data_IF_158210687839
#
_entry.id   IF_158210687839
#
_cell.length_a   1.000
_cell.length_b   1.000
_cell.length_c   1.000
_cell.angle_alpha   90.00
_cell.angle_beta   90.00
_cell.angle_gamma   90.00
#
_symmetry.space_group_name_H-M   'P 1'
#
loop_
_entity.id
_entity.type
_entity.pdbx_description
1 polymer ?
#
# COMPACT_ATOMS: atom_id res chain seq x y z
N UNK A 1 -9.66 13.72 -7.27
CA UNK A 1 -8.61 14.10 -7.05
C UNK A 1 -8.91 13.87 -5.30
N UNK A 2 -9.75 13.78 -4.75
CA UNK A 2 -9.49 13.35 -3.47
C UNK A 2 -8.84 12.10 -2.96
N UNK A 3 -9.07 11.45 -3.48
CA UNK A 3 -8.33 9.91 -3.31
C UNK A 3 -6.84 10.23 -3.29
N UNK A 4 -6.21 10.59 -4.62
CA UNK A 4 -4.70 10.79 -4.57
C UNK A 4 -4.27 11.60 -3.33
N UNK A 5 -4.84 12.97 -2.55
CA UNK A 5 -4.79 13.60 -1.74
C UNK A 5 -4.65 12.53 -0.56
N UNK A 6 -5.33 11.02 -0.32
CA UNK A 6 -5.74 10.67 0.88
C UNK A 6 -3.92 9.64 0.99
N UNK A 7 -3.69 9.67 -0.23
CA UNK A 7 -2.28 8.78 -0.35
C UNK A 7 -1.06 9.49 -0.32
N UNK A 8 -1.16 10.72 -0.49
CA UNK A 8 -0.04 12.18 -0.15
C UNK A 8 0.34 12.71 -1.61
N UNK A 9 -0.35 12.32 -2.48
CA UNK A 9 -0.13 12.72 -3.96
C UNK A 9 -1.23 13.92 -4.14
N UNK A 10 -0.12 15.15 -4.18
CA UNK A 10 -0.94 16.52 -3.99
C UNK A 10 -0.28 17.44 -5.03
N UNK A 11 -1.08 18.07 -5.76
CA UNK A 11 -0.10 19.67 -6.44
C UNK A 11 0.10 18.90 -7.85
N UNK A 12 0.97 19.18 -8.45
CA UNK A 12 1.58 19.04 -9.13
C UNK A 12 2.25 17.53 -9.46
N UNK A 13 2.05 17.17 -8.22
CA UNK A 13 2.96 15.70 -8.22
C UNK A 13 1.42 14.72 -8.67
N UNK A 14 0.75 15.01 -8.61
CA UNK A 14 -0.72 14.31 -8.94
C UNK A 14 -1.17 14.29 -10.45
N UNK A 15 -0.13 15.59 -11.31
CA UNK A 15 -0.43 15.55 -12.43
C UNK A 15 0.86 15.47 -13.49
N UNK A 16 1.74 14.79 -12.61
CA UNK A 16 2.77 14.19 -13.19
C UNK A 16 2.84 12.92 -14.01
N UNK A 17 3.60 12.80 -15.13
CA UNK A 17 3.23 11.57 -15.85
C UNK A 17 3.86 9.85 -14.96
N UNK A 18 3.71 8.92 -15.09
CA UNK A 18 3.68 7.81 -13.82
C UNK A 18 5.39 7.40 -14.04
N UNK A 19 6.06 7.72 -14.98
CA UNK A 19 7.24 7.64 -15.35
C UNK A 19 8.31 8.74 -14.78
N UNK A 20 7.68 10.01 -14.28
CA UNK A 20 8.40 10.85 -12.78
C UNK A 20 8.23 10.69 -11.32
N UNK A 21 7.27 9.62 -11.54
CA UNK A 21 6.96 9.38 -9.66
C UNK A 21 7.86 8.38 -9.15
N UNK A 22 8.41 9.00 -8.08
CA UNK A 22 9.34 8.00 -7.37
C UNK A 22 9.02 6.40 -7.24
N UNK A 23 9.38 5.54 -7.14
CA UNK A 23 9.09 3.82 -6.59
C UNK A 23 7.86 4.16 -5.68
N UNK A 24 8.02 4.81 -4.47
CA UNK A 24 7.18 4.79 -3.35
C UNK A 24 5.70 5.58 -4.07
N UNK A 25 5.97 6.90 -5.08
CA UNK A 25 4.50 7.45 -5.25
C UNK A 25 3.83 6.46 -6.20
N UNK A 26 5.05 5.78 -6.97
CA UNK A 26 3.96 4.73 -8.12
C UNK A 26 3.28 3.56 -7.06
N UNK A 27 3.52 3.36 -6.12
CA UNK A 27 3.04 2.24 -4.92
C UNK A 27 1.89 2.79 -4.78
N UNK A 28 1.84 4.01 -3.92
CA UNK A 28 0.58 4.92 -3.36
C UNK A 28 -0.15 5.09 -4.52
N UNK A 29 0.26 5.29 -5.23
CA UNK A 29 -0.98 5.38 -6.93
C UNK A 29 -1.34 4.41 -7.05
N UNK A 30 -0.85 3.06 -7.50
CA UNK A 30 -1.30 1.87 -7.26
C UNK A 30 -2.71 1.67 -6.46
N UNK A 31 -1.55 1.82 -4.98
CA UNK A 31 -2.80 1.66 -4.06
C UNK A 31 -4.30 2.95 -4.15
N UNK A 32 -3.72 3.89 -4.03
CA UNK A 32 -5.40 4.23 -4.79
C UNK A 32 -6.12 4.44 -5.46
N UNK A 33 -5.29 3.64 -6.79
CA UNK A 33 -6.42 3.10 -7.80
C UNK A 33 -6.86 1.63 -7.41
N UNK A 34 -6.46 1.01 -6.96
CA UNK A 34 -6.98 -0.43 -5.92
C UNK A 34 -7.81 0.07 -4.71
N UNK A 35 -8.18 1.04 -4.06
CA UNK A 35 -8.95 1.22 -3.56
C UNK A 35 -10.11 1.85 -3.95
N UNK A 36 -10.18 2.18 -4.76
CA UNK A 36 -11.43 2.74 -5.62
C UNK A 36 -12.13 2.04 -6.58
N UNK A 37 -11.32 0.92 -6.73
CA UNK A 37 -12.31 -0.30 -7.27
C UNK A 37 -12.81 -1.13 -6.35
N UNK A 38 -14.35 -1.36 -6.18
CA UNK A 38 -14.92 -2.44 -5.23
C UNK A 38 -14.14 -3.60 -5.60
N UNK A 39 -13.29 -4.13 -4.61
CA UNK A 39 -13.18 -5.11 -4.45
C UNK A 39 -12.90 -5.69 -2.97
N UNK A 40 -13.28 -7.12 -2.67
CA UNK A 40 -13.66 -7.42 -1.30
C UNK A 40 -12.62 -8.10 -0.91
N UNK A 41 -11.32 -8.81 -1.34
CA UNK A 41 -9.96 -9.39 -1.40
C UNK A 41 -8.93 -8.61 -1.87
N UNK A 42 -7.83 -8.30 -1.05
CA UNK A 42 -6.66 -7.71 -1.89
C UNK A 42 -5.89 -8.44 -1.30
N UNK A 43 -5.06 -9.07 -2.26
CA UNK A 43 -3.73 -10.06 -1.68
C UNK A 43 -2.09 -9.33 -2.12
N UNK A 44 -1.08 -9.22 -1.51
CA UNK A 44 -0.10 -8.61 -2.17
C UNK A 44 0.78 -9.40 -1.45
N UNK A 45 1.92 -9.62 -2.46
CA UNK A 45 2.97 -10.31 -2.50
C UNK A 45 4.51 -9.11 -1.87
N UNK A 46 5.31 -9.51 -0.98
CA UNK A 46 6.39 -8.20 -0.67
C UNK A 46 5.91 -7.23 -1.00
N UNK A 47 4.91 -6.40 -0.33
CA UNK A 47 4.54 -5.18 -0.92
C UNK A 47 5.27 -3.74 -0.31
N UNK A 48 6.20 -4.06 0.95
CA UNK A 48 7.15 -3.20 1.17
C UNK A 48 8.10 -3.19 0.32
N UNK A 49 8.91 -4.00 -0.44
CA UNK A 49 10.16 -3.96 -1.02
C UNK A 49 10.60 -2.62 -1.92
N UNK A 50 11.83 -2.72 -1.69
CA UNK A 50 12.06 -1.17 -2.60
C UNK A 50 11.87 -0.04 -1.81
N UNK A 51 10.55 0.29 -0.93
CA UNK A 51 10.61 1.21 -0.24
C UNK A 51 11.28 1.68 1.10
N UNK A 52 11.07 2.81 0.80
CA UNK A 52 11.96 3.59 2.30
C UNK A 52 10.16 3.52 3.57
N UNK A 53 10.95 4.38 4.70
CA UNK A 53 10.04 4.28 5.82
C UNK A 53 8.80 4.89 5.63
N UNK A 54 8.86 6.50 4.63
CA UNK A 54 8.17 7.10 4.45
C UNK A 54 7.01 6.80 3.94
N UNK A 55 7.21 5.58 2.89
CA UNK A 55 6.69 4.75 1.62
C UNK A 55 5.71 3.72 2.37
N UNK A 56 6.39 2.95 3.51
CA UNK A 56 6.15 2.20 4.24
C UNK A 56 4.73 2.64 5.15
N UNK A 57 5.12 3.27 6.04
CA UNK A 57 4.19 4.40 6.50
C UNK A 57 2.96 4.67 6.00
N UNK A 58 2.49 5.10 4.83
CA UNK A 58 1.74 5.51 3.76
C UNK A 58 1.32 4.19 3.80
N UNK A 59 1.89 2.88 3.30
CA UNK A 59 1.04 1.28 2.64
C UNK A 59 0.63 1.29 3.60
N UNK A 60 1.16 1.34 4.86
CA UNK A 60 0.14 0.73 6.26
C UNK A 60 -0.88 1.43 6.49
N UNK A 61 -1.10 2.85 6.82
CA UNK A 61 -2.30 3.31 7.09
C UNK A 61 -3.34 3.34 5.54
N UNK A 62 -2.46 3.13 4.39
CA UNK A 62 -3.76 2.85 3.01
C UNK A 62 -4.59 1.49 3.17
N UNK A 63 -3.74 0.48 3.84
CA UNK A 63 -3.93 -1.10 4.32
C UNK A 63 -4.97 -0.99 4.96
N UNK A 64 -4.75 -0.41 6.37
CA UNK A 64 -5.42 -0.55 7.48
C UNK A 64 -7.00 0.36 7.33
N UNK A 65 -6.86 1.07 6.18
CA UNK A 65 -8.35 1.94 6.20
C UNK A 65 -8.66 1.00 4.98
N UNK A 66 -8.34 -0.27 4.28
CA UNK A 66 -9.47 -1.08 3.17
C UNK A 66 -10.39 -1.39 3.76
N UNK A 67 -11.30 -1.80 3.18
CA UNK A 67 -12.14 -2.26 4.12
C UNK A 67 -12.83 -3.85 3.48
N UNK A 68 -11.59 -3.98 2.88
CA UNK A 68 -12.16 -5.76 2.10
C UNK A 68 -10.88 -6.50 3.15
N UNK A 69 -11.35 -7.87 2.82
CA UNK A 69 -9.95 -8.81 3.27
C UNK A 69 -8.69 -8.51 2.56
N UNK A 70 -8.10 -8.70 3.50
CA UNK A 70 -6.24 -8.72 3.21
C UNK A 70 -5.57 -9.59 3.53
N UNK A 71 -5.05 -10.43 2.32
CA UNK A 71 -3.64 -11.24 2.41
C UNK A 71 -2.50 -10.58 2.33
N UNK A 72 -1.51 -10.53 2.88
CA UNK A 72 -0.68 -10.29 2.88
C UNK A 72 0.52 -11.11 3.37
N UNK A 73 1.81 -11.36 2.41
CA UNK A 73 2.98 -11.93 2.02
C UNK A 73 4.29 -10.67 2.11
N UNK A 74 4.78 -11.06 4.04
CA UNK A 74 5.73 -9.94 3.67
C UNK A 74 6.79 -11.40 4.60
N UNK A 75 8.59 -10.77 4.57
CA UNK A 75 9.23 -11.28 5.74
C UNK A 75 9.78 -10.27 6.85
N UNK A 76 8.88 -9.04 6.84
CA UNK A 76 9.07 -8.10 7.63
C UNK A 76 7.79 -7.96 8.81
N UNK A 77 8.29 -9.00 9.71
CA UNK A 77 6.82 -9.21 10.91
C UNK A 77 6.55 -7.83 11.52
N UNK A 78 7.15 -6.50 11.81
CA UNK A 78 6.48 -5.21 11.93
C UNK A 78 5.83 -4.48 11.47
N UNK A 79 5.81 -4.78 10.14
CA UNK A 79 4.56 -4.29 9.19
C UNK A 79 3.17 -4.59 9.72
N UNK A 80 3.62 -6.31 9.20
CA UNK A 80 1.87 -6.87 9.45
C UNK A 80 1.77 -6.69 11.03
N UNK A 81 2.50 -6.55 11.52
CA UNK A 81 1.84 -6.31 13.13
C UNK A 81 1.15 -4.85 13.12
N UNK A 82 0.04 -5.49 13.57
CA UNK A 82 -1.63 -3.91 13.94
C UNK A 82 -2.36 -3.94 12.11
N UNK A 83 -1.80 -4.58 11.54
CA UNK A 83 -2.22 -4.83 10.00
C UNK A 83 -3.27 -6.08 9.86
N UNK A 84 -2.49 -7.04 9.93
CA UNK A 84 -3.16 -8.79 9.82
C UNK A 84 -3.75 -8.80 11.12
N UNK A 85 -5.46 -9.61 11.39
CA UNK A 85 -5.92 -10.38 12.70
C UNK A 85 -5.22 -11.86 12.37
N UNK A 86 -4.71 -12.23 11.78
CA UNK A 86 -4.46 -13.81 11.72
C UNK A 86 -3.10 -13.98 10.93
N UNK A 87 -1.83 -14.22 11.84
CA UNK A 87 -0.38 -14.76 11.30
C UNK A 87 -0.18 -15.93 11.14
N UNK A 88 -0.04 -16.09 9.88
CA UNK A 88 1.12 -17.68 9.45
C UNK A 88 1.84 -17.45 9.50
N UNK A 89 2.97 -18.26 10.38
CA UNK A 89 4.42 -18.31 10.02
C UNK A 89 4.96 -19.34 8.96
N UNK A 90 5.46 -19.35 7.93
CA UNK A 90 5.82 -20.76 7.08
C UNK A 90 7.10 -21.40 7.38
N UNK A 91 7.13 -21.54 8.14
CA UNK A 91 8.61 -22.55 8.60
C UNK A 91 8.87 -24.06 6.84
N UNK A 92 9.77 -23.54 6.86
CA UNK A 92 10.24 -24.88 6.09
C UNK A 92 10.18 -26.01 7.05
#
# INVERSE_FOLDING_TARGET
RNALAKVGLKGELALNPLSELSGGEQVRLKLCVLMQKTTNLLVLDEPTNHLDVRAKDALKKALAAYPGGLILVTHEKPFAEGLCNIILDVKE
#
